data_IF_774422280683
#
_entry.id   IF_774422280683
#
_cell.length_a   1.000
_cell.length_b   1.000
_cell.length_c   1.000
_cell.angle_alpha   90.00
_cell.angle_beta   90.00
_cell.angle_gamma   90.00
#
_symmetry.space_group_name_H-M   'P 1'
#
loop_
_entity.id
_entity.type
_entity.pdbx_description
1 polymer ?
#
# COMPACT_ATOMS: atom_id res chain seq x y z
N UNK A 1 -23.73 22.46 0.35
CA UNK A 1 -23.76 21.80 1.61
C UNK A 1 -24.77 22.60 2.35
N UNK A 2 -24.70 24.10 2.63
CA UNK A 2 -25.47 24.97 2.87
C UNK A 2 -27.06 24.91 2.57
N UNK A 3 -27.01 25.37 1.11
CA UNK A 3 -28.36 25.11 0.46
C UNK A 3 -29.59 23.81 0.87
N UNK A 4 -28.81 22.79 0.48
CA UNK A 4 -29.54 21.52 1.02
C UNK A 4 -29.96 21.40 2.49
N UNK A 5 -28.81 21.80 3.36
CA UNK A 5 -29.26 21.98 4.67
C UNK A 5 -30.40 22.63 5.27
N UNK A 6 -30.29 24.29 4.10
CA UNK A 6 -31.83 24.84 4.47
C UNK A 6 -33.05 24.55 4.45
N UNK A 7 -33.36 23.52 3.20
CA UNK A 7 -34.41 23.14 2.89
C UNK A 7 -34.54 21.39 3.89
N UNK A 8 -33.56 21.10 4.20
CA UNK A 8 -33.00 19.46 5.14
C UNK A 8 -32.33 20.03 6.26
N UNK A 9 -32.78 20.50 7.19
CA UNK A 9 -32.05 20.76 8.06
C UNK A 9 -31.37 19.51 8.95
N UNK A 10 -32.07 18.49 9.16
CA UNK A 10 -31.78 16.90 9.49
C UNK A 10 -30.41 16.54 8.86
N UNK A 11 -30.23 17.09 7.36
CA UNK A 11 -28.94 16.64 6.56
C UNK A 11 -27.56 17.48 6.43
N UNK A 12 -27.36 18.38 7.53
CA UNK A 12 -26.73 19.07 7.73
C UNK A 12 -25.88 18.37 8.89
N UNK A 13 -24.41 18.20 8.43
CA UNK A 13 -23.35 17.91 8.81
C UNK A 13 -23.56 16.49 8.00
N UNK A 14 -23.01 15.22 8.66
CA UNK A 14 -23.02 13.59 7.81
C UNK A 14 -24.22 13.57 7.11
N UNK A 15 -25.46 13.85 7.58
CA UNK A 15 -26.76 13.18 7.34
C UNK A 15 -27.03 11.68 7.86
N UNK A 16 -26.30 11.06 8.09
CA UNK A 16 -26.48 10.22 8.76
C UNK A 16 -27.68 9.82 9.96
N UNK A 17 -27.50 10.58 10.49
CA UNK A 17 -28.59 11.36 11.74
C UNK A 17 -30.23 11.19 11.18
N UNK A 18 -30.31 11.87 9.68
CA UNK A 18 -31.52 11.31 9.12
C UNK A 18 -31.37 10.25 8.47
N UNK A 19 -30.68 9.69 7.86
CA UNK A 19 -31.25 8.12 8.23
C UNK A 19 -31.33 7.02 9.38
N UNK A 20 -30.81 7.38 10.24
CA UNK A 20 -30.91 7.12 11.74
C UNK A 20 -32.62 7.02 12.06
N UNK A 21 -33.03 8.32 12.04
CA UNK A 21 -34.71 8.44 12.15
C UNK A 21 -35.19 8.03 11.01
N UNK A 22 -34.84 7.48 9.68
CA UNK A 22 -35.95 6.85 9.16
C UNK A 22 -35.82 5.42 9.53
N UNK A 23 -34.24 4.63 9.68
CA UNK A 23 -34.17 3.13 10.33
C UNK A 23 -35.25 2.88 11.80
N UNK A 24 -35.18 4.21 12.12
CA UNK A 24 -35.90 3.71 13.86
C UNK A 24 -37.42 3.85 13.54
N UNK A 25 -37.99 4.48 12.47
CA UNK A 25 -39.27 4.39 11.84
C UNK A 25 -40.15 5.82 12.72
N UNK A 26 -38.84 6.57 13.08
CA UNK A 26 -39.96 8.13 13.25
C UNK A 26 -40.48 8.60 12.40
N UNK A 27 -41.12 9.16 12.86
CA UNK A 27 -42.01 10.17 11.66
C UNK A 27 -40.87 11.56 11.38
N UNK A 28 -39.98 11.65 10.85
CA UNK A 28 -38.80 12.69 10.21
C UNK A 28 -40.19 13.81 9.58
N UNK A 29 -41.15 13.52 9.03
CA UNK A 29 -42.00 14.28 7.90
C UNK A 29 -42.53 15.42 9.28
N UNK A 30 -42.76 16.00 10.56
CA UNK A 30 -42.77 17.01 10.79
C UNK A 30 -41.96 18.20 11.41
N UNK A 31 -40.92 18.38 10.61
CA UNK A 31 -39.72 18.83 10.89
C UNK A 31 -38.78 20.25 9.68
N UNK A 32 -39.06 19.48 8.41
CA UNK A 32 -38.19 20.06 7.34
C UNK A 32 -39.26 20.87 6.04
N UNK A 33 -40.05 22.13 6.11
CA UNK A 33 -40.68 22.80 5.51
C UNK A 33 -40.68 22.10 4.12
N UNK A 34 -39.64 21.03 3.22
CA UNK A 34 -40.16 20.66 2.20
C UNK A 34 -40.74 19.19 2.38
N UNK A 35 -40.54 18.45 3.55
CA UNK A 35 -41.52 17.34 3.76
C UNK A 35 -42.62 17.97 3.73
N UNK A 36 -43.41 19.22 4.34
CA UNK A 36 -44.68 19.80 4.74
C UNK A 36 -45.42 19.69 3.80
N UNK A 37 -44.45 20.46 2.15
CA UNK A 37 -45.53 20.65 1.39
C UNK A 37 -45.65 19.45 0.75
N UNK A 38 -44.59 18.65 0.58
CA UNK A 38 -44.71 17.49 -0.65
C UNK A 38 -45.64 16.44 0.04
N UNK A 39 -45.78 15.81 1.26
CA UNK A 39 -46.45 14.73 2.05
C UNK A 39 -47.72 15.54 2.49
N UNK A 40 -48.34 16.69 2.32
CA UNK A 40 -49.35 17.40 2.76
C UNK A 40 -50.99 16.57 1.48
N UNK A 41 -50.66 16.21 0.51
CA UNK A 41 -51.90 16.00 -0.23
C UNK A 41 -51.96 14.96 -1.12
N UNK A 42 -50.63 13.77 -1.04
CA UNK A 42 -50.76 12.30 -1.34
C UNK A 42 -50.02 11.33 -1.20
N UNK A 43 -50.52 10.35 -1.41
CA UNK A 43 -50.77 8.70 -0.81
C UNK A 43 -49.03 8.39 -0.30
N UNK A 44 -49.15 8.24 1.08
CA UNK A 44 -47.82 9.38 1.98
C UNK A 44 -46.88 8.30 1.88
N UNK A 45 -46.78 7.00 1.36
CA UNK A 45 -45.18 6.63 0.65
C UNK A 45 -44.93 7.03 -0.43
N UNK A 46 -45.43 7.36 -1.68
CA UNK A 46 -44.90 7.83 -3.17
C UNK A 46 -44.42 9.05 -2.77
N UNK A 47 -44.87 10.45 -2.00
CA UNK A 47 -44.25 11.83 -1.67
C UNK A 47 -42.91 11.42 -0.80
N UNK A 48 -43.04 10.24 0.27
CA UNK A 48 -41.70 9.94 0.52
C UNK A 48 -40.65 9.76 -0.57
N UNK A 49 -41.19 8.59 -1.14
CA UNK A 49 -39.82 7.70 -2.05
C UNK A 49 -39.64 9.00 -3.09
N UNK A 50 -40.21 10.03 -3.66
CA UNK A 50 -39.75 11.41 -4.22
C UNK A 50 -38.92 12.11 -3.51
N UNK A 51 -39.95 12.22 -2.70
CA UNK A 51 -38.51 12.94 -1.57
C UNK A 51 -37.24 12.62 -1.38
N UNK A 52 -36.90 11.51 -0.84
CA UNK A 52 -35.83 10.87 -1.10
C UNK A 52 -35.24 10.32 -2.31
N UNK A 53 -35.63 10.85 -3.49
CA UNK A 53 -34.98 10.58 -4.33
C UNK A 53 -33.86 12.04 -4.79
N UNK A 54 -35.06 13.19 -4.63
CA UNK A 54 -35.00 14.03 -4.54
C UNK A 54 -33.52 15.05 -4.29
N UNK A 55 -33.66 14.03 -2.68
CA UNK A 55 -32.77 14.66 -1.27
C UNK A 55 -31.17 14.20 -1.88
N UNK A 56 -31.49 12.57 -2.62
CA UNK A 56 -30.49 11.95 -3.53
C UNK A 56 -29.63 12.82 -4.56
N UNK A 57 -30.26 13.38 -5.17
CA UNK A 57 -29.67 14.07 -6.08
C UNK A 57 -29.40 15.58 -5.97
N UNK A 58 -29.77 16.09 -5.00
CA UNK A 58 -29.89 17.77 -4.70
C UNK A 58 -28.12 16.92 -3.67
N UNK A 59 -27.82 15.73 -3.25
CA UNK A 59 -26.79 15.63 -2.54
C UNK A 59 -25.68 15.15 -3.45
N UNK A 60 -25.85 14.87 -4.35
CA UNK A 60 -24.94 14.43 -5.71
C UNK A 60 -24.49 15.26 -6.34
N UNK A 61 -25.42 16.62 -6.55
CA UNK A 61 -25.22 17.88 -6.99
C UNK A 61 -24.47 18.87 -6.40
N UNK A 62 -24.86 18.89 -4.65
CA UNK A 62 -23.84 20.11 -3.99
C UNK A 62 -22.39 18.92 -3.42
N UNK A 63 -22.06 17.71 -3.25
CA UNK A 63 -20.85 16.84 -2.90
C UNK A 63 -20.19 17.67 -3.93
N UNK A 64 -20.96 17.61 -5.61
CA UNK A 64 -20.05 17.67 -7.03
C UNK A 64 -19.79 18.96 -6.73
N UNK A 65 -20.16 20.24 -6.62
CA UNK A 65 -20.01 21.20 -6.35
C UNK A 65 -18.95 21.59 -5.26
N UNK A 66 -18.99 20.77 -4.05
CA UNK A 66 -18.04 21.10 -2.95
C UNK A 66 -16.58 20.51 -4.01
N UNK A 67 -16.92 19.21 -3.83
CA UNK A 67 -14.96 18.58 -4.71
C UNK A 67 -14.82 19.12 -5.75
N UNK A 68 -15.75 20.03 -6.41
CA UNK A 68 -15.10 20.75 -7.71
C UNK A 68 -14.75 22.22 -7.21
N UNK A 69 -15.19 22.19 -6.32
CA UNK A 69 -15.13 24.10 -6.28
C UNK A 69 -13.42 23.79 -5.13
N UNK A 70 -12.67 22.60 -4.81
CA UNK A 70 -11.30 22.57 -4.42
C UNK A 70 -11.97 22.10 -2.76
N UNK A 71 -12.82 22.01 -2.47
CA UNK A 71 -13.11 21.87 -0.94
C UNK A 71 -13.13 20.05 -0.65
N UNK A 72 -12.32 20.05 0.50
CA UNK A 72 -11.98 18.81 1.45
C UNK A 72 -13.26 18.04 2.04
N UNK A 73 -13.97 17.23 1.52
CA UNK A 73 -15.10 16.54 2.61
C UNK A 73 -15.11 15.59 2.86
N UNK A 74 -14.64 14.53 2.14
CA UNK A 74 -14.45 13.42 1.90
C UNK A 74 -15.86 12.52 1.25
N UNK A 75 -15.33 11.40 0.81
CA UNK A 75 -16.53 10.95 -0.32
C UNK A 75 -17.39 9.91 0.56
N UNK A 76 -16.68 9.54 1.46
CA UNK A 76 -17.41 8.42 2.53
C UNK A 76 -19.01 8.69 3.01
N UNK A 77 -19.01 9.98 3.56
CA UNK A 77 -20.48 9.92 4.11
C UNK A 77 -21.07 10.52 3.32
N UNK A 78 -21.08 11.19 1.97
CA UNK A 78 -21.92 11.62 1.00
C UNK A 78 -22.80 10.06 0.26
N UNK A 79 -21.88 9.24 0.17
CA UNK A 79 -22.34 7.96 -0.87
C UNK A 79 -22.56 7.36 0.32
N UNK A 80 -22.75 6.80 1.23
CA UNK A 80 -23.74 6.39 2.35
C UNK A 80 -24.77 7.04 2.47
N UNK A 81 -25.15 7.85 2.46
CA UNK A 81 -26.59 9.33 2.26
C UNK A 81 -26.85 9.23 1.44
N UNK A 82 -26.15 9.25 0.22
CA UNK A 82 -27.38 9.00 -1.05
C UNK A 82 -27.32 7.26 -1.00
N UNK A 83 -26.67 6.29 -1.01
CA UNK A 83 -26.89 4.74 -1.07
C UNK A 83 -28.40 4.58 -0.30
N UNK A 84 -28.34 5.23 0.52
CA UNK A 84 -29.36 5.23 1.89
C UNK A 84 -30.70 5.71 1.96
N UNK A 85 -30.86 6.84 0.92
CA UNK A 85 -31.95 7.12 0.08
C UNK A 85 -32.62 6.52 -1.05
N UNK A 86 -31.18 5.72 -1.90
CA UNK A 86 -31.30 5.03 -3.03
C UNK A 86 -32.28 3.87 -2.83
N UNK A 87 -31.66 3.29 -1.60
CA UNK A 87 -32.43 1.80 -1.04
C UNK A 87 -33.37 2.23 -0.07
N UNK A 88 -33.89 3.10 0.61
CA UNK A 88 -34.97 3.36 0.67
C UNK A 88 -36.25 3.97 -0.17
N UNK A 89 -35.52 4.28 -1.30
CA UNK A 89 -36.70 4.45 -2.04
C UNK A 89 -37.09 3.38 -2.80
N UNK A 90 -36.01 2.15 -3.71
CA UNK A 90 -36.73 0.93 -3.84
C UNK A 90 -37.03 0.04 -2.35
N UNK A 91 -36.71 -0.07 -1.59
CA UNK A 91 -37.59 -0.55 -0.58
C UNK A 91 -39.55 -0.07 -0.50
N UNK A 92 -38.93 1.47 -0.84
CA UNK A 92 -40.75 2.18 -0.82
C UNK A 92 -41.67 1.72 -2.04
N UNK A 93 -40.66 1.34 -3.31
CA UNK A 93 -41.42 0.89 -4.65
C UNK A 93 -41.57 -0.74 -4.70
N UNK A 94 -41.02 -1.50 -3.62
CA UNK A 94 -41.22 -3.06 -3.11
C UNK A 94 -42.61 -2.99 -2.41
N UNK A 95 -42.60 -1.80 -1.62
CA UNK A 95 -43.94 -1.97 -0.61
C UNK A 95 -45.01 -1.47 -1.27
N UNK A 96 -45.01 -0.62 -2.15
CA UNK A 96 -46.20 -0.11 -2.80
C UNK A 96 -46.76 -1.24 -4.17
N UNK A 97 -45.92 -1.56 -4.86
CA UNK A 97 -46.07 -2.06 -5.86
C UNK A 97 -46.24 -4.25 -5.36
N UNK A 98 -45.70 -4.55 -4.64
CA UNK A 98 -45.32 -5.67 -4.14
C UNK A 98 -45.39 -6.07 -2.79
N UNK A 99 -46.28 -5.35 -1.93
CA UNK A 99 -46.39 -5.52 -0.42
C UNK A 99 -46.39 -7.07 0.10
N UNK A 100 -46.81 -8.04 -0.64
CA UNK A 100 -46.60 -9.48 -1.03
C UNK A 100 -45.16 -10.06 -0.19
N UNK A 101 -44.27 -9.08 -0.73
CA UNK A 101 -42.87 -10.03 -0.70
C UNK A 101 -41.83 -8.24 0.43
N UNK A 102 -42.48 -7.34 0.01
CA UNK A 102 -41.64 -6.44 0.69
C UNK A 102 -42.45 -5.81 2.24
N UNK A 103 -42.80 -5.99 3.22
CA UNK A 103 -43.43 -5.74 4.12
C UNK A 103 -42.87 -4.29 4.77
N UNK A 104 -41.85 -4.36 4.69
CA UNK A 104 -41.34 -2.73 5.53
C UNK A 104 -39.50 -2.38 4.04
N UNK A 105 -39.59 -0.91 4.04
CA UNK A 105 -38.36 -0.39 3.34
C UNK A 105 -37.03 -0.23 4.00
N UNK A 106 -37.17 -0.69 5.53
CA UNK A 106 -36.31 0.06 6.74
C UNK A 106 -34.84 -0.82 5.79
N UNK A 107 -35.12 -2.22 5.82
CA UNK A 107 -34.03 -3.10 5.74
C UNK A 107 -33.05 -2.52 4.54
N UNK A 108 -33.28 -2.03 3.60
CA UNK A 108 -33.25 -1.37 2.32
C UNK A 108 -32.49 -0.10 2.21
N UNK A 109 -32.50 0.58 3.61
CA UNK A 109 -31.63 1.41 3.75
C UNK A 109 -29.72 0.79 3.75
N UNK A 110 -29.80 0.43 4.87
CA UNK A 110 -28.25 -0.38 5.01
C UNK A 110 -27.92 -1.14 3.55
N UNK A 111 -28.96 -1.97 2.85
CA UNK A 111 -28.50 -2.40 1.73
C UNK A 111 -28.03 -1.48 0.94
N UNK A 112 -28.59 -0.41 0.17
CA UNK A 112 -28.19 0.78 -0.09
C UNK A 112 -27.44 1.52 0.38
N UNK A 113 -26.54 2.04 1.81
CA UNK A 113 -25.66 2.29 1.91
C UNK A 113 -24.27 1.32 1.70
N UNK A 114 -24.65 0.53 2.02
CA UNK A 114 -23.46 -0.29 1.70
C UNK A 114 -22.90 -0.85 -0.03
N UNK A 115 -24.06 -1.01 -0.82
CA UNK A 115 -23.91 -1.30 -2.27
C UNK A 115 -23.25 -0.35 -2.93
N UNK A 116 -24.17 1.10 -2.71
CA UNK A 116 -23.36 2.17 -3.43
C UNK A 116 -22.42 2.69 -2.94
N UNK A 117 -21.97 2.72 -1.56
CA UNK A 117 -20.13 2.96 -1.27
C UNK A 117 -19.11 1.67 -1.80
N UNK A 118 -19.71 0.41 -1.93
CA UNK A 118 -19.15 -0.75 -2.31
C UNK A 118 -18.83 -0.48 -3.74
N UNK A 119 -19.59 0.00 -4.65
CA UNK A 119 -19.42 0.45 -6.24
C UNK A 119 -18.74 1.69 -6.57
N UNK A 120 -18.83 2.33 -4.99
CA UNK A 120 -17.83 4.01 -5.78
C UNK A 120 -16.43 3.29 -5.22
N UNK A 121 -16.36 2.68 -4.54
CA UNK A 121 -14.83 2.61 -3.57
C UNK A 121 -14.07 1.38 -3.90
N UNK A 122 -15.07 0.60 -4.84
CA UNK A 122 -14.39 -1.02 -4.94
C UNK A 122 -13.97 -1.65 -3.90
N UNK A 123 -14.71 -1.28 -2.60
CA UNK A 123 -14.32 -2.18 -1.36
C UNK A 123 -15.26 -2.21 -0.52
N UNK A 124 -15.78 -3.47 -1.43
CA UNK A 124 -17.40 -4.68 -0.63
C UNK A 124 -17.13 -4.73 0.47
N UNK A 125 -16.10 -5.40 0.89
CA UNK A 125 -15.63 -5.90 2.92
C UNK A 125 -15.44 -4.82 3.57
N UNK A 126 -14.74 -3.52 3.07
CA UNK A 126 -14.99 -2.50 4.13
C UNK A 126 -16.64 -1.73 3.96
N UNK A 127 -16.72 -1.91 3.29
CA UNK A 127 -18.23 -1.20 2.71
C UNK A 127 -19.28 -2.10 3.78
N UNK A 128 -19.63 -3.29 3.64
CA UNK A 128 -20.03 -4.14 4.50
C UNK A 128 -20.19 -3.61 6.27
N UNK A 129 -18.82 -3.70 6.85
CA UNK A 129 -18.66 -3.82 7.75
C UNK A 129 -18.44 -2.57 8.35
N UNK A 130 -18.26 -1.78 7.64
CA UNK A 130 -18.72 0.13 8.26
C UNK A 130 -20.18 0.10 8.42
N UNK A 131 -21.50 -0.30 7.62
CA UNK A 131 -22.70 0.08 7.48
C UNK A 131 -22.72 -1.09 8.27
N UNK A 132 -22.49 -2.49 8.86
CA UNK A 132 -22.92 -3.07 10.22
C UNK A 132 -22.95 -2.34 11.72
N UNK A 133 -21.29 -1.87 11.17
CA UNK A 133 -21.25 -1.43 12.58
C UNK A 133 -22.32 0.04 12.84
N UNK A 134 -21.95 0.70 11.90
CA UNK A 134 -22.90 1.87 11.90
C UNK A 134 -24.09 1.58 12.48
N UNK A 135 -25.13 0.73 11.98
CA UNK A 135 -26.45 0.07 12.09
C UNK A 135 -26.34 -0.75 13.13
N UNK A 136 -25.60 -1.16 14.11
CA UNK A 136 -25.18 -2.12 15.24
C UNK A 136 -25.79 -3.63 14.74
N UNK A 137 -26.11 -3.93 13.89
CA UNK A 137 -26.82 -5.08 13.12
C UNK A 137 -26.26 -5.78 12.03
N UNK A 138 -25.98 -6.99 12.47
CA UNK A 138 -25.44 -8.25 11.45
C UNK A 138 -26.17 -9.24 10.64
N UNK A 139 -28.03 -8.88 11.19
CA UNK A 139 -28.75 -9.83 10.41
C UNK A 139 -28.46 -9.80 9.14
N UNK A 140 -28.63 -8.72 8.30
CA UNK A 140 -28.33 -8.10 6.96
C UNK A 140 -27.38 -8.74 6.34
N UNK A 141 -26.25 -9.60 7.08
CA UNK A 141 -25.30 -9.30 6.47
C UNK A 141 -24.72 -10.08 4.83
N UNK A 142 -25.46 -11.26 4.99
CA UNK A 142 -25.47 -11.90 3.60
C UNK A 142 -26.45 -11.37 2.38
N UNK A 143 -27.02 -10.61 2.62
CA UNK A 143 -27.72 -9.61 1.58
C UNK A 143 -26.67 -8.88 1.28
N UNK A 144 -26.11 -7.83 2.06
CA UNK A 144 -25.51 -6.48 2.26
C UNK A 144 -24.20 -6.95 1.20
N UNK A 145 -23.55 -8.28 1.38
CA UNK A 145 -22.31 -8.79 1.12
C UNK A 145 -22.49 -9.20 -0.71
N UNK A 146 -23.88 -9.74 -1.25
CA UNK A 146 -24.12 -9.75 -2.26
C UNK A 146 -24.19 -8.96 -3.14
N UNK A 147 -25.18 -7.69 -2.49
CA UNK A 147 -25.25 -6.72 -3.25
C UNK A 147 -24.23 -5.87 -3.53
N UNK A 148 -23.18 -5.39 -2.25
CA UNK A 148 -22.13 -4.80 -2.36
C UNK A 148 -21.07 -5.23 -3.73
N UNK A 149 -21.47 -6.54 -3.42
CA UNK A 149 -20.49 -7.20 -4.80
C UNK A 149 -20.75 -7.13 -5.73
N UNK A 150 -22.20 -7.65 -6.43
CA UNK A 150 -22.16 -7.00 -7.51
C UNK A 150 -22.53 -5.87 -8.16
N UNK A 151 -22.59 -4.47 -6.65
CA UNK A 151 -22.07 -3.35 -7.27
C UNK A 151 -21.16 -2.72 -7.83
N UNK A 152 -19.99 -3.65 -6.75
CA UNK A 152 -18.38 -3.35 -7.27
C UNK A 152 -18.27 -4.17 -8.53
N UNK A 153 -18.78 -5.36 -8.68
CA UNK A 153 -18.40 -5.79 -10.17
C UNK A 153 -19.44 -4.64 -11.47
N UNK A 154 -20.09 -4.70 -11.27
CA UNK A 154 -21.30 -3.69 -12.03
C UNK A 154 -20.00 -2.01 -12.37
N UNK A 155 -19.77 -1.89 -11.30
CA UNK A 155 -18.78 -0.66 -11.10
C UNK A 155 -17.62 -0.39 -11.13
N UNK A 156 -17.19 -1.42 -11.56
CA UNK A 156 -15.56 -1.71 -11.52
C UNK A 156 -14.89 -0.84 -12.54
N UNK A 157 -15.43 -0.25 -13.14
CA UNK A 157 -14.89 0.90 -14.82
C UNK A 157 -14.77 1.85 -13.85
N UNK A 158 -16.00 2.42 -12.90
CA UNK A 158 -16.07 4.35 -12.15
C UNK A 158 -15.09 3.54 -10.92
N UNK A 159 -14.95 4.91 -11.11
CA UNK A 159 -14.38 5.21 -9.12
C UNK A 159 -14.68 6.83 -9.04
N UNK A 160 -14.66 6.96 -7.98
CA UNK A 160 -14.51 8.36 -7.05
C UNK A 160 -13.57 8.55 -6.58
N UNK A 161 -12.56 8.12 -7.04
CA UNK A 161 -11.08 8.23 -6.28
C UNK A 161 -10.04 8.15 -7.00
N UNK A 162 -9.83 9.36 -7.66
CA UNK A 162 -8.60 9.51 -8.94
C UNK A 162 -7.48 8.69 -8.84
N UNK A 163 -6.98 8.27 -7.44
CA UNK A 163 -5.65 7.85 -7.18
C UNK A 163 -5.59 6.45 -7.10
N UNK A 164 -7.02 5.94 -6.97
CA UNK A 164 -7.16 4.50 -6.93
C UNK A 164 -6.82 3.70 -7.93
N UNK A 165 -5.87 2.97 -7.94
CA UNK A 165 -5.25 2.71 -8.72
C UNK A 165 -5.55 1.25 -9.05
N UNK A 166 -5.92 0.44 -9.91
CA UNK A 166 -6.93 -0.44 -10.66
C UNK A 166 -5.89 -1.75 -9.95
N UNK A 167 -4.78 -2.19 -10.18
CA UNK A 167 -4.05 -2.94 -9.44
C UNK A 167 -3.09 -2.71 -8.68
N UNK A 168 -2.29 -3.33 -7.51
CA UNK A 168 -1.46 -3.82 -6.73
C UNK A 168 -0.18 -3.19 -7.39
N UNK A 169 -0.15 -3.95 -8.83
CA UNK A 169 1.48 -3.22 -9.41
C UNK A 169 1.36 -1.58 -9.87
N UNK A 170 0.36 -1.25 -10.37
CA UNK A 170 0.34 0.23 -10.78
C UNK A 170 0.45 1.29 -9.38
N UNK A 171 0.42 0.69 -7.82
CA UNK A 171 0.73 1.40 -6.97
C UNK A 171 2.14 1.50 -6.39
N UNK A 172 2.60 2.62 -6.48
CA UNK A 172 3.89 2.73 -5.90
C UNK A 172 3.56 2.59 -4.27
N UNK A 173 3.27 2.45 -3.89
CA UNK A 173 3.15 1.44 -2.34
C UNK A 173 3.35 0.19 -2.42
N UNK A 174 3.64 -0.43 -3.42
CA UNK A 174 4.20 -1.67 -3.59
C UNK A 174 5.11 -1.89 -4.43
N UNK A 175 5.95 -1.52 -5.37
CA UNK A 175 7.24 -1.15 -5.81
C UNK A 175 8.19 -1.84 -5.11
N UNK A 176 8.85 -1.92 -3.67
CA UNK A 176 9.31 -2.57 -3.10
C UNK A 176 8.93 -4.22 -3.11
N UNK A 177 7.68 -4.80 -2.97
CA UNK A 177 7.31 -5.79 -3.18
C UNK A 177 8.06 -6.51 -4.52
N UNK A 178 7.50 -5.96 -5.58
CA UNK A 178 7.91 -6.55 -6.80
C UNK A 178 9.33 -6.64 -7.09
N UNK A 179 9.47 -5.26 -6.67
CA UNK A 179 11.47 -5.52 -6.64
C UNK A 179 11.88 -6.51 -6.21
N UNK A 180 11.75 -6.90 -5.04
CA UNK A 180 12.11 -7.75 -3.81
C UNK A 180 12.42 -9.63 -5.24
N UNK A 181 10.83 -9.50 -5.01
CA UNK A 181 10.80 -10.75 -6.44
C UNK A 181 11.06 -10.69 -7.54
N UNK A 182 11.55 -9.84 -8.10
CA UNK A 182 12.08 -9.96 -9.45
C UNK A 182 13.84 -10.25 -9.15
N UNK A 183 14.65 -9.05 -8.20
CA UNK A 183 15.52 -9.67 -7.77
C UNK A 183 15.81 -11.10 -7.25
N UNK A 184 15.10 -11.38 -7.48
CA UNK A 184 15.01 -13.37 -6.74
C UNK A 184 15.03 -14.29 -8.09
N UNK A 185 14.81 -13.79 -9.17
CA UNK A 185 14.80 -14.19 -10.61
C UNK A 185 16.00 -13.75 -11.42
N UNK A 186 16.88 -12.76 -11.03
CA UNK A 186 18.12 -11.98 -12.01
C UNK A 186 19.12 -12.70 -10.90
N UNK A 187 20.27 -13.46 -12.12
CA UNK A 187 21.27 -14.32 -10.88
C UNK A 187 22.37 -12.51 -11.19
N UNK A 188 23.80 -13.07 -10.57
CA UNK A 188 24.88 -11.94 -10.88
C UNK A 188 25.46 -12.72 -11.82
N UNK A 189 25.64 -13.59 -12.37
CA UNK A 189 26.18 -13.96 -14.13
C UNK A 189 25.23 -13.21 -14.71
N UNK A 190 24.16 -12.97 -15.36
CA UNK A 190 23.34 -12.20 -15.78
C UNK A 190 23.25 -10.93 -15.45
N UNK A 191 23.60 -10.03 -14.39
CA UNK A 191 22.98 -8.89 -14.01
C UNK A 191 24.51 -8.24 -13.75
N UNK A 192 25.60 -8.36 -13.58
CA UNK A 192 26.59 -7.84 -13.19
C UNK A 192 27.95 -8.26 -14.02
N UNK A 193 28.26 -7.25 -14.76
CA UNK A 193 29.23 -7.02 -16.21
C UNK A 193 30.88 -7.06 -15.52
N UNK A 194 30.77 -6.77 -14.42
CA UNK A 194 32.18 -6.94 -14.06
C UNK A 194 32.23 -6.47 -12.12
N UNK A 195 32.96 -7.34 -11.39
CA UNK A 195 33.77 -7.68 -10.37
C UNK A 195 34.51 -6.65 -9.75
N UNK A 196 34.09 -6.12 -8.35
CA UNK A 196 35.42 -4.51 -8.34
C UNK A 196 37.16 -5.61 -7.56
N UNK A 197 37.51 -5.70 -8.15
CA UNK A 197 39.15 -6.53 -7.65
C UNK A 197 39.90 -5.43 -6.84
N UNK A 198 39.38 -4.51 -6.54
CA UNK A 198 40.43 -3.75 -5.86
C UNK A 198 39.84 -4.14 -3.72
N UNK A 199 41.45 -3.85 -2.79
CA UNK A 199 40.60 -3.68 -1.70
C UNK A 199 41.20 -5.60 -0.94
N UNK A 200 41.50 -6.35 -1.84
CA UNK A 200 41.74 -8.26 -1.72
C UNK A 200 42.94 -8.57 -1.17
N UNK A 201 42.84 -8.71 0.20
CA UNK A 201 44.36 -8.96 1.29
C UNK A 201 44.75 -10.62 1.16
N UNK A 202 45.29 -10.57 1.77
CA UNK A 202 45.87 -11.60 2.48
C UNK A 202 45.86 -12.11 3.94
N UNK A 203 45.91 -13.17 3.98
CA UNK A 203 46.63 -12.99 5.37
C UNK A 203 47.27 -12.50 6.36
N UNK A 204 48.41 -12.17 5.76
CA UNK A 204 49.91 -11.55 6.03
C UNK A 204 49.30 -10.41 6.23
N UNK A 205 48.55 -9.80 5.45
CA UNK A 205 48.17 -8.47 5.46
C UNK A 205 48.08 -7.60 6.34
N UNK A 206 48.94 -6.78 7.12
CA UNK A 206 49.10 -5.89 8.31
C UNK A 206 47.68 -5.07 8.69
N UNK A 207 46.96 -4.89 9.63
CA UNK A 207 46.30 -3.55 10.03
C UNK A 207 46.26 -2.29 9.87
N UNK A 208 48.03 -1.89 9.54
CA UNK A 208 47.84 -0.57 8.98
C UNK A 208 48.32 -0.49 7.43
N UNK A 209 47.81 -1.73 6.81
CA UNK A 209 47.79 -1.25 5.42
C UNK A 209 46.15 -1.99 5.26
N UNK A 210 45.81 -2.36 6.06
CA UNK A 210 44.09 -2.31 5.81
C UNK A 210 43.90 -1.12 6.26
N UNK A 211 43.80 -0.59 6.70
CA UNK A 211 43.93 0.95 7.56
C UNK A 211 43.71 1.95 5.94
N UNK A 212 45.10 1.68 5.47
CA UNK A 212 45.00 2.61 4.28
C UNK A 212 44.74 2.56 3.42
N UNK A 213 44.07 0.83 2.95
CA UNK A 213 43.03 0.59 1.89
C UNK A 213 41.53 1.23 2.33
N UNK A 214 40.79 1.05 3.33
CA UNK A 214 40.06 2.01 3.94
C UNK A 214 39.68 2.91 3.75
N UNK A 215 40.92 3.69 3.90
CA UNK A 215 41.10 5.46 3.32
C UNK A 215 40.89 5.64 2.11
N UNK A 216 41.50 5.09 1.25
CA UNK A 216 41.89 5.46 0.07
C UNK A 216 40.41 4.48 -0.66
N UNK A 217 39.70 3.13 -0.44
CA UNK A 217 38.88 3.06 -1.30
C UNK A 217 37.66 3.54 -0.80
N UNK A 218 37.46 4.30 0.42
CA UNK A 218 36.46 4.45 1.48
C UNK A 218 35.22 3.65 1.28
N UNK A 219 35.90 2.22 2.22
CA UNK A 219 35.26 0.76 2.13
C UNK A 219 35.49 0.10 2.89
N UNK A 220 34.09 -0.19 4.56
CA UNK A 220 34.82 -1.04 5.36
C UNK A 220 34.96 -3.04 5.14
N UNK A 221 34.69 -3.01 4.24
CA UNK A 221 34.95 -4.48 4.11
C UNK A 221 35.66 -5.26 2.94
N UNK A 222 36.68 -5.69 3.14
CA UNK A 222 37.88 -6.26 2.57
C UNK A 222 37.69 -8.03 2.53
N UNK A 223 37.85 -8.68 1.40
CA UNK A 223 37.35 -10.19 0.99
C UNK A 223 39.41 -10.74 1.63
N UNK A 224 39.44 -11.69 1.97
CA UNK A 224 40.74 -12.19 2.36
C UNK A 224 41.42 -13.32 1.55
N UNK A 225 41.81 -13.80 0.74
CA UNK A 225 42.31 -15.30 0.16
C UNK A 225 43.70 -15.79 0.44
N UNK A 226 43.83 -17.22 0.29
CA UNK A 226 44.52 -17.64 0.47
C UNK A 226 45.94 -17.31 -0.63
N UNK A 227 47.02 -18.01 -0.49
CA UNK A 227 48.27 -18.27 -1.43
C UNK A 227 47.80 -18.71 -2.47
N UNK A 228 46.75 -19.58 -2.62
CA UNK A 228 46.40 -20.31 -4.06
C UNK A 228 45.47 -19.16 -5.07
N UNK A 229 44.90 -18.16 -4.45
CA UNK A 229 43.97 -17.69 -4.65
C UNK A 229 42.43 -17.64 -4.39
N UNK A 230 42.52 -18.64 -3.42
CA UNK A 230 41.25 -19.22 -2.82
C UNK A 230 40.53 -18.13 -1.57
N UNK A 231 39.52 -17.88 -1.50
CA UNK A 231 38.44 -17.28 -0.17
C UNK A 231 38.60 -17.60 0.63
N UNK A 232 38.69 -17.10 1.56
CA UNK A 232 39.04 -17.94 2.95
C UNK A 232 38.22 -17.15 4.07
N UNK A 233 37.79 -15.52 3.92
CA UNK A 233 36.90 -14.99 4.64
C UNK A 233 36.94 -13.56 4.33
N UNK A 234 36.40 -12.77 4.95
CA UNK A 234 36.33 -11.39 5.16
C UNK A 234 36.77 -10.66 6.57
N UNK A 235 37.75 -9.22 6.58
CA UNK A 235 37.49 -8.57 7.28
C UNK A 235 36.81 -7.49 7.38
N UNK A 236 35.79 -7.20 8.14
CA UNK A 236 34.93 -5.87 8.39
C UNK A 236 35.67 -4.68 9.42
N UNK A 237 35.91 -3.91 8.88
CA UNK A 237 36.04 -2.76 9.90
C UNK A 237 35.05 -1.63 10.30
N UNK A 238 33.65 -1.88 9.74
CA UNK A 238 32.35 -1.81 10.38
C UNK A 238 32.14 -1.79 12.15
N UNK A 239 31.83 -1.08 12.87
CA UNK A 239 31.66 -1.03 13.73
C UNK A 239 33.38 -0.82 14.62
N UNK A 240 34.09 -0.82 14.22
CA UNK A 240 35.17 -0.63 14.55
C UNK A 240 35.58 0.47 15.16
N UNK A 241 35.78 1.39 16.71
CA UNK A 241 35.88 2.28 17.24
C UNK A 241 37.15 2.76 17.12
N UNK A 242 37.45 4.01 17.02
CA UNK A 242 38.83 4.81 17.51
C UNK A 242 39.82 3.89 18.10
N UNK A 243 39.43 4.01 19.56
CA UNK A 243 40.38 3.36 20.45
C UNK A 243 40.52 2.06 19.73
N UNK A 244 39.50 1.19 19.89
CA UNK A 244 39.87 0.08 19.28
C UNK A 244 41.40 -0.34 18.40
N UNK A 245 40.74 0.64 17.08
CA UNK A 245 41.53 0.71 16.03
C UNK A 245 43.15 0.81 16.45
N UNK A 246 43.49 2.23 17.30
CA UNK A 246 44.61 2.14 17.94
C UNK A 246 45.42 1.31 18.99
N UNK A 247 44.37 0.32 19.45
CA UNK A 247 45.03 -1.11 19.95
C UNK A 247 45.43 -1.98 19.28
N UNK A 248 44.68 -2.00 18.02
CA UNK A 248 45.06 -3.16 16.66
C UNK A 248 46.71 -2.55 16.58
N UNK A 249 46.43 -1.26 16.19
CA UNK A 249 47.71 -0.94 15.89
C UNK A 249 49.51 -0.99 16.36
N UNK A 250 48.69 -0.91 17.64
CA UNK A 250 49.64 -1.67 18.66
C UNK A 250 50.54 -2.63 18.51
N UNK A 251 49.45 -3.45 18.49
CA UNK A 251 49.37 -5.13 18.91
C UNK A 251 49.88 -5.80 17.25
N UNK A 252 50.08 -5.22 16.46
CA UNK A 252 50.48 -5.42 15.05
C UNK A 252 49.36 -6.53 14.42
N UNK A 253 48.81 -6.85 14.80
CA UNK A 253 47.27 -7.64 14.29
C UNK A 253 47.44 -8.18 12.65
N UNK A 254 46.60 -8.74 11.83
CA UNK A 254 46.90 -9.09 10.53
C UNK A 254 45.35 -9.43 10.29
N UNK A 255 45.56 -9.47 8.96
CA UNK A 255 43.62 -10.11 8.43
C UNK A 255 43.76 -11.57 8.93
N UNK A 256 44.41 -12.23 8.77
CA UNK A 256 43.94 -13.46 9.62
C UNK A 256 43.22 -13.47 10.76
N UNK A 257 43.74 -12.54 11.41
CA UNK A 257 43.30 -12.27 12.99
C UNK A 257 42.31 -11.56 13.28
N UNK A 258 41.86 -11.04 12.20
CA UNK A 258 40.30 -10.58 12.05
C UNK A 258 39.07 -10.91 11.35
N UNK A 259 39.59 -12.24 11.20
CA UNK A 259 38.77 -12.84 9.99
C UNK A 259 37.16 -12.79 11.06
N UNK A 260 36.42 -12.51 10.25
CA UNK A 260 34.88 -12.64 10.64
C UNK A 260 34.44 -14.22 10.46
N UNK A 261 33.91 -14.50 12.25
CA UNK A 261 33.82 -16.22 11.92
C UNK A 261 31.88 -16.01 10.98
N UNK A 262 32.06 -17.17 10.22
CA UNK A 262 31.29 -17.76 9.62
C UNK A 262 31.15 -16.68 8.23
N UNK A 263 32.47 -15.98 7.69
CA UNK A 263 32.47 -15.22 6.78
C UNK A 263 31.53 -15.68 5.44
N UNK A 264 30.57 -14.86 5.24
CA UNK A 264 29.52 -14.73 4.32
C UNK A 264 30.23 -15.03 2.77
N UNK A 265 29.85 -15.82 1.70
CA UNK A 265 29.89 -15.96 0.36
C UNK A 265 28.46 -15.71 -0.44
N UNK A 266 29.06 -15.25 -1.38
CA UNK A 266 27.76 -15.88 -2.64
C UNK A 266 28.84 -16.08 -3.51
N UNK A 267 27.61 -17.42 -4.75
CA UNK A 267 28.57 -17.64 -5.34
C UNK A 267 27.85 -17.11 -6.79
N UNK A 268 28.68 -16.75 -7.76
CA UNK A 268 28.46 -16.40 -9.10
C UNK A 268 27.13 -16.34 -9.85
N UNK A 269 26.21 -17.75 -9.74
CA UNK A 269 25.17 -17.83 -10.25
C UNK A 269 23.95 -17.87 -8.96
N UNK A 270 24.45 -17.35 -7.73
CA UNK A 270 22.96 -16.84 -6.87
C UNK A 270 22.41 -15.38 -7.24
N UNK A 271 21.41 -15.46 -6.95
CA UNK A 271 20.34 -14.15 -7.52
C UNK A 271 20.83 -12.99 -6.99
N UNK A 272 20.53 -11.82 -7.30
CA UNK A 272 20.50 -10.12 -6.78
C UNK A 272 19.71 -10.18 -5.74
N UNK A 273 19.19 -10.77 -4.97
CA UNK A 273 18.54 -10.54 -3.95
C UNK A 273 19.62 -11.81 -2.57
N UNK A 274 19.62 -12.57 -3.29
CA UNK A 274 20.79 -13.54 -2.04
C UNK A 274 21.70 -12.89 -1.48
N UNK A 275 22.82 -11.89 -2.49
CA UNK A 275 23.70 -11.20 -2.60
C UNK A 275 22.88 -9.60 -1.47
N UNK A 276 22.04 -8.75 -1.78
CA UNK A 276 21.24 -8.19 -1.18
C UNK A 276 21.36 -8.38 0.55
N UNK A 277 20.64 -9.86 0.53
CA UNK A 277 19.94 -10.17 1.77
C UNK A 277 21.21 -10.22 2.29
N UNK A 278 22.26 -11.16 2.17
CA UNK A 278 23.46 -10.90 3.08
C UNK A 278 24.31 -10.20 3.11
N UNK A 279 24.26 -8.94 2.51
CA UNK A 279 24.97 -7.39 2.93
C UNK A 279 23.94 -7.06 3.84
N UNK A 280 23.14 -6.99 4.07
CA UNK A 280 22.16 -6.82 4.81
C UNK A 280 22.03 -7.41 6.19
N UNK A 281 21.93 -8.61 6.05
CA UNK A 281 22.18 -10.00 7.52
C UNK A 281 23.66 -9.49 7.99
N UNK A 282 24.88 -9.13 7.36
CA UNK A 282 25.87 -9.46 8.01
C UNK A 282 26.50 -7.77 8.57
N UNK A 283 25.51 -6.99 7.71
CA UNK A 283 25.73 -5.16 8.00
C UNK A 283 26.95 -4.83 7.12
N UNK A 284 27.35 -5.76 5.86
CA UNK A 284 28.70 -5.06 4.96
C UNK A 284 28.30 -4.37 4.12
N UNK A 285 29.21 -3.79 3.46
CA UNK A 285 29.07 -2.05 2.70
C UNK A 285 29.18 -2.79 0.98
N UNK A 286 29.65 -4.01 1.14
CA UNK A 286 30.17 -5.51 0.03
C UNK A 286 30.15 -6.98 0.85
N UNK A 287 29.65 -7.56 -0.37
CA UNK A 287 29.83 -9.04 -0.36
C UNK A 287 30.96 -9.82 -1.14
N UNK A 288 31.76 -10.63 -0.89
CA UNK A 288 32.62 -10.87 -1.67
C UNK A 288 31.72 -12.60 -3.19
N UNK A 289 32.39 -12.48 -4.24
CA UNK A 289 31.65 -13.29 -4.82
C UNK A 289 32.70 -14.00 -5.72
N UNK A 290 32.13 -15.25 -5.28
CA UNK A 290 32.94 -16.73 -5.81
C UNK A 290 33.09 -16.84 -6.92
N UNK A 291 33.65 -17.84 -7.54
CA UNK A 291 32.88 -19.32 -8.52
C UNK A 291 32.80 -20.59 -7.87
N UNK A 292 32.68 -21.71 -8.49
CA UNK A 292 31.98 -23.11 -7.86
C UNK A 292 33.63 -23.21 -7.10
N UNK A 293 34.44 -23.04 -7.07
CA UNK A 293 35.88 -23.84 -6.60
C UNK A 293 35.95 -22.65 -5.56
N UNK A 294 35.13 -21.83 -5.63
CA UNK A 294 36.00 -20.50 -3.94
C UNK A 294 37.09 -20.06 -4.72
N UNK A 295 37.09 -19.77 -5.66
CA UNK A 295 38.24 -18.85 -6.48
C UNK A 295 37.27 -17.39 -6.38
N UNK A 296 37.94 -16.36 -5.71
CA UNK A 296 37.30 -15.33 -6.13
C UNK A 296 37.32 -14.16 -7.08
N UNK A 297 36.10 -14.06 -7.70
CA UNK A 297 36.28 -13.33 -8.42
C UNK A 297 35.77 -11.53 -8.25
N UNK A 298 35.84 -11.14 -7.47
CA UNK A 298 35.91 -9.76 -6.73
C UNK A 298 34.53 -9.81 -5.92
N UNK A 299 33.91 -8.36 -5.81
CA UNK A 299 33.11 -8.11 -5.18
C UNK A 299 32.19 -7.14 -5.23
N UNK A 300 30.83 -7.17 -4.83
CA UNK A 300 29.73 -6.58 -5.23
C UNK A 300 28.95 -5.33 -4.36
N UNK A 301 29.04 -4.05 -4.14
CA UNK A 301 28.04 -3.24 -3.50
C UNK A 301 26.68 -3.13 -3.77
N UNK A 302 26.16 -2.63 -3.08
CA UNK A 302 24.93 -2.11 -2.88
C UNK A 302 24.10 -1.21 -4.26
N UNK A 303 25.29 -0.42 -4.82
CA UNK A 303 25.43 -0.03 -6.09
C UNK A 303 25.42 -0.84 -7.34
N UNK A 304 26.40 -1.53 -7.20
CA UNK A 304 26.15 -3.17 -7.97
C UNK A 304 25.30 -3.62 -8.92
N UNK A 305 24.99 -4.03 -7.25
CA UNK A 305 23.12 -5.04 -7.43
C UNK A 305 21.71 -3.97 -7.86
N UNK A 306 21.84 -2.92 -7.56
CA UNK A 306 20.72 -2.05 -8.25
C UNK A 306 20.76 -2.11 -9.31
N UNK A 307 22.33 -1.58 -9.94
CA UNK A 307 22.59 -1.08 -10.84
C UNK A 307 22.43 -1.99 -12.47
N UNK A 308 22.52 -3.46 -11.80
CA UNK A 308 22.43 -4.33 -12.28
C UNK A 308 20.98 -5.25 -12.20
N UNK A 309 20.43 -4.78 -11.03
CA UNK A 309 19.08 -4.80 -11.11
C UNK A 309 17.66 -3.71 -12.21
N UNK A 310 18.31 -2.69 -12.05
CA UNK A 310 17.73 -1.84 -13.08
C UNK A 310 18.07 -1.95 -14.87
N UNK A 311 19.47 -2.36 -14.65
CA UNK A 311 19.45 -2.94 -16.36
C UNK A 311 18.78 -3.87 -17.09
N UNK A 312 18.46 -4.91 -15.91
CA UNK A 312 17.37 -6.02 -16.82
C UNK A 312 15.88 -5.48 -16.33
N UNK A 313 15.65 -4.95 -15.72
CA UNK A 313 13.94 -4.13 -15.91
C UNK A 313 13.90 -3.45 -17.46
N UNK A 314 14.47 -2.43 -17.56
CA UNK A 314 14.85 -1.55 -18.47
C UNK A 314 15.42 -1.45 -19.78
N UNK A 315 16.25 -2.95 -19.85
CA UNK A 315 17.34 -2.70 -20.87
C UNK A 315 18.62 -1.37 -21.22
N UNK A 316 18.20 -0.86 -19.69
CA UNK A 316 19.24 0.40 -19.95
C UNK A 316 20.24 0.29 -18.54
N UNK A 317 21.58 1.15 -19.23
CA UNK A 317 22.65 0.98 -18.06
C UNK A 317 22.38 1.86 -17.02
N UNK A 318 22.45 2.07 -15.86
CA UNK A 318 22.46 3.29 -15.04
C UNK A 318 23.73 3.97 -15.29
N UNK A 319 23.54 5.15 -15.80
CA UNK A 319 24.55 6.01 -16.23
C UNK A 319 25.16 6.14 -14.33
N UNK A 320 26.12 5.97 -14.18
CA UNK A 320 26.84 6.64 -12.67
C UNK A 320 27.00 8.63 -12.44
N UNK A 321 25.91 8.86 -12.27
CA UNK A 321 25.92 10.06 -11.75
C UNK A 321 26.80 10.63 -10.67
N UNK A 322 28.10 10.74 -10.69
CA UNK A 322 29.27 11.02 -9.67
C UNK A 322 28.18 12.50 -9.00
N UNK A 323 27.80 11.99 -7.46
CA UNK A 323 27.52 13.03 -6.92
C UNK A 323 29.10 13.18 -6.58
#
# INVERSE_FOLDING_TARGET
VAIVGFFVHESLGSGLGFLQKLMSGENLISHSPLSNLLLRNHSSQHALMLFLLLVAVAKIVTTSFTIGSGGSGGLLVPSLFIGGCLGAAVGLFGQIYFPSITSSYIPFIPVGMASFFAGVANAPIASVIMVTEMTGSYVLLAPLITVAVISMILCHKFSLYDNQKLNKFESPAHTWDITAKLMRNFTLQESVKQFQQEGILTPDTSFRSILRQMSRLNRYTFPVIDSSGKYIGIVSLAGIGREQKRSLLKQKVKAQDLLLPNSPIIVYNDSLSKALETMLNFDLDCVPVVDENRNLLGTIGFHDILAGYHKRLTGKDIERKTF
#
